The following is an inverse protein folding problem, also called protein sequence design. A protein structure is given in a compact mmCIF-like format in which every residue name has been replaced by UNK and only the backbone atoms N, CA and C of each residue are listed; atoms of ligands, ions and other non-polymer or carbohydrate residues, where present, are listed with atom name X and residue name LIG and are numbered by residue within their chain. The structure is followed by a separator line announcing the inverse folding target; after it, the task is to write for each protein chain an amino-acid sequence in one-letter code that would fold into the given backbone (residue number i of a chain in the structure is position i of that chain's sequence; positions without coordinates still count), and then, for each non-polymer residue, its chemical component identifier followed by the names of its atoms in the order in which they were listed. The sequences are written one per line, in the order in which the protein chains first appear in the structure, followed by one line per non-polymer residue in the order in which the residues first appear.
data_IF_614745088960
#
_entry.id   IF_614745088960
#
_cell.length_a   1.000
_cell.length_b   1.000
_cell.length_c   1.000
_cell.angle_alpha   90.00
_cell.angle_beta   90.00
_cell.angle_gamma   90.00
#
_symmetry.space_group_name_H-M   'P 1'
#
loop_
_entity.id
_entity.type
_entity.pdbx_description
1 polymer ?
#
# COMPACT_ATOMS: atom_id res chain seq x y z
N UNK A 1 14.40 -12.12 -3.64
CA UNK A 1 14.99 -11.32 -4.43
C UNK A 1 13.53 -10.95 -5.47
N UNK A 2 13.89 -9.21 -6.03
CA UNK A 2 13.06 -8.44 -6.14
C UNK A 2 12.93 -8.70 -7.82
N UNK A 3 11.96 -9.06 -8.32
CA UNK A 3 11.50 -9.41 -9.54
C UNK A 3 10.88 -8.16 -10.29
N UNK A 4 10.38 -6.68 -9.43
CA UNK A 4 10.09 -5.84 -9.98
C UNK A 4 10.42 -4.83 -9.25
N UNK A 5 11.00 -3.95 -10.14
CA UNK A 5 11.37 -2.46 -9.43
C UNK A 5 10.43 -1.05 -9.20
N UNK A 6 10.75 -0.30 -8.32
CA UNK A 6 9.71 0.74 -7.98
C UNK A 6 8.99 1.41 -9.33
N UNK A 7 9.69 1.80 -9.80
CA UNK A 7 9.42 2.34 -11.47
C UNK A 7 8.20 1.33 -12.11
N UNK A 8 8.80 -0.06 -12.27
CA UNK A 8 7.97 -1.07 -13.13
C UNK A 8 6.73 -1.21 -12.44
N UNK A 9 6.76 -1.16 -11.29
CA UNK A 9 5.63 -1.46 -10.16
C UNK A 9 4.62 -0.24 -10.63
N UNK A 10 5.09 0.77 -10.49
CA UNK A 10 4.38 2.17 -10.66
C UNK A 10 3.83 2.11 -11.48
N UNK A 11 4.56 1.89 -13.01
CA UNK A 11 3.95 2.43 -14.41
C UNK A 11 2.72 0.80 -14.34
N UNK A 12 3.05 -0.31 -13.52
CA UNK A 12 2.25 -1.49 -14.29
C UNK A 12 0.85 -0.97 -13.39
N UNK A 13 1.06 -0.38 -11.82
CA UNK A 13 -0.74 0.35 -11.49
C UNK A 13 -1.27 1.22 -12.15
N UNK A 14 -0.20 2.41 -12.76
CA UNK A 14 -0.70 2.96 -13.26
C UNK A 14 -1.71 2.72 -14.43
N UNK A 15 -1.16 1.83 -15.27
CA UNK A 15 -1.67 0.79 -16.12
C UNK A 15 -2.83 0.05 -15.90
N UNK A 16 -2.58 -1.04 -14.82
CA UNK A 16 -3.86 -1.34 -14.76
C UNK A 16 -4.57 -1.01 -13.87
N UNK A 17 -4.43 0.21 -13.12
CA UNK A 17 -5.46 0.43 -12.33
C UNK A 17 -5.50 1.87 -12.81
N UNK A 18 -6.51 2.49 -13.20
CA UNK A 18 -6.99 4.27 -13.61
C UNK A 18 -7.20 4.57 -12.44
N UNK A 19 -8.04 4.53 -11.56
CA UNK A 19 -7.70 5.32 -10.42
C UNK A 19 -6.71 5.55 -9.72
N UNK A 20 -5.74 5.06 -9.87
CA UNK A 20 -4.27 5.45 -9.25
C UNK A 20 -3.96 7.06 -9.77
N UNK A 21 -4.19 7.41 -10.60
CA UNK A 21 -3.97 8.96 -11.01
C UNK A 21 -4.71 9.60 -10.51
N UNK A 22 -6.08 9.32 -10.03
CA UNK A 22 -7.12 10.29 -8.87
C UNK A 22 -6.75 10.17 -7.25
N UNK A 23 -5.97 9.09 -7.17
CA UNK A 23 -5.70 8.83 -5.80
C UNK A 23 -4.10 9.03 -5.51
N UNK A 24 -3.35 9.66 -6.50
CA UNK A 24 -2.31 10.13 -6.70
C UNK A 24 -0.94 9.59 -6.21
N UNK A 25 -1.19 7.87 -5.98
CA UNK A 25 -0.03 6.98 -5.58
C UNK A 25 1.03 7.30 -6.44
N UNK A 26 2.01 6.40 -5.46
CA UNK A 26 3.74 6.63 -6.15
C UNK A 26 4.61 6.01 -5.30
N UNK A 27 4.67 4.47 -6.00
CA UNK A 27 5.70 3.70 -5.36
C UNK A 27 7.17 4.08 -5.69
N UNK A 28 7.14 4.39 -4.64
CA UNK A 28 8.84 5.66 -4.00
C UNK A 28 10.18 4.59 -3.37
N UNK A 29 10.09 3.17 -3.32
CA UNK A 29 11.04 2.35 -2.77
C UNK A 29 10.42 1.10 -3.10
N UNK A 30 11.44 0.44 -3.34
CA UNK A 30 10.90 -1.58 -3.29
C UNK A 30 12.62 -2.00 -3.09
N UNK A 31 12.12 -3.28 -1.77
CA UNK A 31 13.07 -3.55 -1.15
C UNK A 31 13.04 -5.03 -1.25
N UNK A 32 13.43 -6.14 -0.80
CA UNK A 32 13.27 -7.51 -0.51
C UNK A 32 12.19 -7.84 0.17
N UNK A 33 10.71 -8.07 0.47
CA UNK A 33 9.87 -7.91 0.94
C UNK A 33 9.27 -6.62 1.67
N UNK A 34 9.74 -5.51 1.07
CA UNK A 34 8.96 -4.01 1.47
C UNK A 34 8.83 -3.38 0.55
N UNK A 35 7.69 -2.62 0.20
CA UNK A 35 7.54 -1.59 -0.58
C UNK A 35 7.46 -0.44 0.40
N UNK A 36 7.02 1.12 -0.67
CA UNK A 36 7.24 2.48 0.38
C UNK A 36 6.21 2.97 -0.79
N UNK A 37 4.91 3.41 -0.79
CA UNK A 37 3.68 4.07 -1.75
C UNK A 37 3.73 4.89 -0.86
N UNK A 38 3.63 6.18 -1.50
CA UNK A 38 3.48 7.73 -1.33
C UNK A 38 2.00 8.18 -1.59
N UNK A 39 0.68 8.80 -1.15
CA UNK A 39 -0.41 9.36 -1.28
C UNK A 39 0.12 10.71 -1.43
N UNK A 40 -0.15 11.24 -2.10
CA UNK A 40 0.15 12.94 -2.23
C UNK A 40 -1.14 13.23 -1.76
N UNK A 41 -1.00 14.80 -0.85
CA UNK A 41 -1.90 14.98 -0.51
C UNK A 41 -3.32 15.66 -1.08
N UNK A 42 -4.65 15.63 -1.02
CA UNK A 42 -5.47 16.04 -1.91
C UNK A 42 -6.98 15.94 -1.44
N UNK A 43 -7.42 17.16 -1.40
CA UNK A 43 -9.00 17.24 -0.71
C UNK A 43 -9.68 16.28 -0.84
N UNK A 44 -9.82 15.68 -1.80
CA UNK A 44 -10.76 14.39 -2.13
C UNK A 44 -10.81 13.42 -0.76
N UNK A 45 -9.17 13.10 -0.42
CA UNK A 45 -9.39 12.21 0.71
C UNK A 45 -9.65 12.64 1.98
N UNK A 46 -9.66 14.01 2.20
CA UNK A 46 -10.28 14.40 3.29
C UNK A 46 -11.91 14.03 4.29
N UNK A 47 -11.95 13.96 4.98
CA UNK A 47 -13.15 13.76 5.99
C UNK A 47 -13.56 15.28 6.60
N UNK A 48 -14.65 15.53 7.06
CA UNK A 48 -15.12 16.56 7.64
C UNK A 48 -14.12 16.77 8.88
N UNK A 49 -13.75 18.17 9.17
CA UNK A 49 -12.89 18.62 10.14
C UNK A 49 -11.14 18.30 9.61
N UNK A 50 -11.25 18.26 8.09
CA UNK A 50 -9.76 18.63 7.53
C UNK A 50 -9.00 17.42 7.66
N UNK A 51 -9.45 16.02 8.57
CA UNK A 51 -8.40 14.79 8.11
C UNK A 51 -8.69 14.49 7.09
N UNK A 52 -7.78 13.41 6.70
CA UNK A 52 -7.43 12.11 6.24
C UNK A 52 -8.49 11.41 6.19
N UNK A 53 -9.40 10.90 5.41
CA UNK A 53 -10.24 9.66 5.86
C UNK A 53 -9.48 8.23 6.11
N UNK A 54 -10.58 7.46 6.86
CA UNK A 54 -9.99 6.15 7.59
C UNK A 54 -10.01 5.46 6.54
N UNK A 55 -11.47 5.43 5.65
CA UNK A 55 -11.04 4.75 4.18
C UNK A 55 -9.90 5.17 3.25
N UNK A 56 -9.06 6.08 2.97
CA UNK A 56 -8.48 6.66 2.15
C UNK A 56 -6.88 6.31 2.77
N UNK A 57 -6.80 5.61 4.19
CA UNK A 57 -6.46 5.23 4.57
C UNK A 57 -5.73 3.73 4.37
N UNK A 58 -6.94 2.95 4.13
CA UNK A 58 -7.26 1.71 4.47
C UNK A 58 -6.39 1.51 2.86
N UNK A 59 -7.43 1.97 2.11
CA UNK A 59 -6.78 2.08 0.10
C UNK A 59 -5.48 1.88 0.35
N UNK A 60 -4.65 2.85 0.71
CA UNK A 60 -3.38 3.27 0.53
C UNK A 60 -2.38 1.39 1.12
N UNK A 61 -2.88 1.51 2.77
CA UNK A 61 -2.20 0.43 3.20
C UNK A 61 -2.66 -0.94 2.11
N UNK A 62 -3.90 -1.29 1.67
CA UNK A 62 -4.23 -2.28 1.28
C UNK A 62 -3.14 -1.93 -1.01
N UNK A 63 -3.17 -1.35 -0.81
CA UNK A 63 -2.53 -0.73 -2.34
C UNK A 63 -1.00 -1.31 -2.13
N UNK A 64 -0.11 -0.74 -0.79
CA UNK A 64 1.31 -0.80 -0.55
C UNK A 64 1.36 -2.24 -0.13
N UNK A 65 1.05 -2.89 0.42
CA UNK A 65 1.04 -4.15 0.48
C UNK A 65 0.44 -5.17 -1.31
N UNK A 66 -0.33 -4.67 -2.19
CA UNK A 66 -0.12 -5.25 -3.37
C UNK A 66 0.95 -5.31 -3.99
N UNK A 67 1.44 -3.85 -3.98
CA UNK A 67 3.00 -3.57 -4.42
C UNK A 67 3.92 -4.27 -3.95
N UNK A 68 3.65 -4.52 -2.40
CA UNK A 68 5.40 -5.44 -1.98
C UNK A 68 5.25 -6.49 -2.54
N UNK A 69 3.84 -7.59 -2.72
CA UNK A 69 3.96 -8.46 -2.79
C UNK A 69 4.13 -9.16 -3.74
N UNK A 70 4.26 -8.13 -5.25
CA UNK A 70 3.86 -8.23 -6.86
C UNK A 70 5.71 -7.64 -6.73
N UNK A 71 6.05 -7.64 -6.01
CA UNK A 71 7.84 -6.91 -6.35
C UNK A 71 8.52 -8.08 -6.11
N UNK A 72 7.64 -9.13 -5.29
CA UNK A 72 9.13 -10.65 -5.39
C UNK A 72 8.25 -11.67 -6.23
N UNK A 73 7.03 -11.36 -6.45
CA UNK A 73 6.50 -12.79 -7.38
C UNK A 73 6.11 -12.37 -9.13
N UNK A 74 6.35 -11.15 -9.09
CA UNK A 74 5.96 -10.17 -10.49
C UNK A 74 4.52 -9.61 -10.62
N UNK A 75 4.33 -9.90 -12.00
CA UNK A 75 2.81 -9.61 -12.18
C UNK A 75 2.02 -10.84 -12.00
N UNK A 76 1.23 -10.52 -11.15
CA UNK A 76 -0.04 -11.34 -10.70
C UNK A 76 -1.05 -10.20 -10.31
N UNK A 77 -1.69 -9.71 -11.21
CA UNK A 77 -2.41 -8.77 -11.20
C UNK A 77 -3.98 -8.99 -10.43
N UNK A 78 -4.30 -10.68 -10.45
CA UNK A 78 -5.37 -11.30 -9.86
C UNK A 78 -5.29 -11.55 -8.13
N UNK A 79 -4.07 -11.07 -7.85
CA UNK A 79 -3.56 -11.39 -5.89
C UNK A 79 -4.75 -10.49 -5.56
N UNK A 80 -5.31 -11.19 -4.36
CA UNK A 80 -6.56 -10.33 -4.07
C UNK A 80 -6.53 -10.23 -2.45
N UNK A 81 -7.45 -8.99 -1.74
CA UNK A 81 -7.17 -9.05 0.14
C UNK A 81 -7.80 -9.83 0.07
N UNK A 82 -7.56 -10.86 1.26
CA UNK A 82 -8.59 -11.93 1.69
C UNK A 82 -9.14 -11.36 3.41
N UNK A 83 -8.11 -10.28 3.92
CA UNK A 83 -8.71 -10.08 5.15
C UNK A 83 -7.23 -8.15 5.01
N UNK A 84 -8.10 -7.11 5.81
CA UNK A 84 -7.43 -6.56 6.06
C UNK A 84 -7.43 -5.75 7.54
N UNK A 85 -7.10 -5.86 8.71
CA UNK A 85 -7.19 -5.37 10.05
C UNK A 85 -6.36 -4.03 10.39
N UNK A 86 -7.06 -3.29 10.81
CA UNK A 86 -6.01 -2.16 10.91
C UNK A 86 -6.58 -0.76 12.17
N UNK A 87 -5.60 -0.46 12.40
CA UNK A 87 -5.82 0.73 13.89
C UNK A 87 -5.17 1.79 13.67
N UNK A 88 -6.09 2.45 13.82
CA UNK A 88 -6.23 4.01 13.35
C UNK A 88 -5.44 4.57 15.01
N UNK A 89 -4.49 5.65 15.12
CA UNK A 89 -3.88 5.63 16.29
C UNK A 89 -3.78 7.07 16.43
N UNK A 90 -3.44 7.77 15.86
CA UNK A 90 -3.90 9.48 15.72
C UNK A 90 -3.82 9.86 14.47
N UNK A 91 -4.73 10.84 14.41
CA UNK A 91 -5.34 12.07 13.21
C UNK A 91 -3.84 12.35 11.97
N UNK A 92 -4.14 11.90 11.22
CA UNK A 92 -3.01 12.84 10.25
C UNK A 92 -3.31 14.13 9.89
N UNK A 93 -2.04 14.34 9.72
CA UNK A 93 -1.66 15.61 8.95
C UNK A 93 -2.42 16.12 7.71
N UNK A 94 -2.43 17.30 7.49
CA UNK A 94 -2.46 18.05 6.39
C UNK A 94 -1.84 17.72 5.37
N UNK A 95 -1.06 16.48 5.34
CA UNK A 95 0.22 15.88 4.11
C UNK A 95 0.16 14.87 3.62
N UNK A 96 1.47 14.69 3.13
CA UNK A 96 1.24 13.04 2.13
C UNK A 96 1.39 12.11 3.19
N UNK A 97 0.68 11.18 2.81
CA UNK A 97 0.66 9.96 4.19
C UNK A 97 1.91 8.72 2.86
N UNK A 98 2.12 8.37 3.70
CA UNK A 98 3.63 7.52 3.42
C UNK A 98 3.00 5.95 4.59
N UNK A 99 2.96 4.84 2.83
CA UNK A 99 2.43 3.10 3.13
C UNK A 99 4.07 2.75 3.21
N UNK A 100 4.71 2.09 4.43
CA UNK A 100 5.59 1.10 4.73
C UNK A 100 5.14 -0.28 4.88
N UNK A 101 5.00 -1.14 3.62
CA UNK A 101 5.03 -2.89 3.99
C UNK A 101 6.13 -3.76 3.65
N UNK A 102 5.70 -4.38 4.66
CA UNK A 102 6.46 -5.66 4.78
C UNK A 102 5.78 -6.62 4.26
N UNK A 103 5.76 -7.43 4.10
CA UNK A 103 5.83 -9.03 3.62
C UNK A 103 6.35 -9.71 4.54
N UNK A 104 5.61 -10.39 5.82
CA UNK A 104 6.17 -11.42 6.95
C UNK A 104 6.29 -12.62 6.41
N UNK A 105 5.35 -13.49 5.41
CA UNK A 105 5.68 -14.70 5.30
C UNK A 105 4.90 -14.45 3.91
N UNK A 106 5.43 -15.70 2.80
CA UNK A 106 5.29 -15.12 1.60
C UNK A 106 5.20 -16.73 0.90
N UNK A 107 3.62 -17.73 0.97
CA UNK A 107 3.83 -18.82 0.33
C UNK A 107 3.44 -19.00 -1.29
N UNK A 108 2.88 -19.79 -0.77
CA UNK A 108 2.47 -20.50 -2.72
C UNK A 108 0.90 -19.63 -3.01
N UNK A 109 0.08 -19.38 -2.15
CA UNK A 109 -1.78 -19.43 -2.62
C UNK A 109 -1.61 -18.10 -1.39
N UNK A 110 -0.94 -17.97 0.00
CA UNK A 110 -1.12 -17.13 0.94
C UNK A 110 0.18 -16.14 1.12
N UNK A 111 -0.09 -14.43 0.96
CA UNK A 111 0.96 -13.77 1.76
C UNK A 111 0.20 -12.97 2.86
N UNK A 112 1.35 -12.47 3.73
CA UNK A 112 0.77 -12.00 5.24
C UNK A 112 1.28 -10.91 5.29
N UNK A 113 1.54 -9.75 5.58
CA UNK A 113 2.44 -8.30 5.65
C UNK A 113 2.04 -7.38 6.41
N UNK A 114 2.19 -6.53 7.17
CA UNK A 114 1.79 -5.40 7.64
C UNK A 114 1.69 -4.60 7.28
N UNK A 115 1.65 -3.23 7.47
CA UNK A 115 1.52 -1.80 6.90
C UNK A 115 1.83 -0.85 8.28
N UNK A 116 2.65 -0.19 7.89
CA UNK A 116 2.64 1.45 8.86
C UNK A 116 2.48 2.37 8.47
N UNK A 117 1.89 3.57 8.49
CA UNK A 117 1.40 4.57 8.00
C UNK A 117 1.84 5.34 9.00
N UNK A 118 2.27 6.65 7.99
CA UNK A 118 2.93 7.90 8.33
C UNK A 118 2.43 9.28 7.85
N UNK A 119 2.13 10.49 8.44
CA UNK A 119 2.48 11.63 7.72
C UNK A 119 3.46 12.20 7.46
N UNK A 120 4.05 12.31 6.06
CA UNK A 120 5.20 12.64 5.88
C UNK A 120 5.92 13.71 6.74
N UNK A 121 7.15 13.51 7.12
CA UNK A 121 7.77 14.62 8.00
C UNK A 121 7.70 14.19 9.44
N UNK A 122 6.63 13.34 10.05
CA UNK A 122 6.10 12.88 11.24
C UNK A 122 6.70 11.08 11.47
N UNK A 123 7.86 10.97 12.35
CA UNK A 123 7.25 9.56 12.54
C UNK A 123 7.11 9.07 13.44
N UNK A 124 6.30 9.39 14.07
CA UNK A 124 5.09 8.47 14.76
C UNK A 124 3.89 8.25 13.80
N UNK A 125 3.62 6.73 13.82
CA UNK A 125 2.41 5.98 13.26
C UNK A 125 0.89 6.65 13.09
N UNK A 126 0.50 7.11 12.39
CA UNK A 126 -1.02 7.21 12.30
C UNK A 126 -1.76 5.87 12.45
N UNK A 127 -1.05 4.75 11.80
CA UNK A 127 -1.87 3.72 11.49
C UNK A 127 -1.41 2.64 11.81
N UNK A 128 -2.10 1.49 11.46
CA UNK A 128 -0.82 0.33 11.37
C UNK A 128 -2.50 -0.98 10.85
N UNK A 129 -1.96 -1.31 9.89
CA UNK A 129 -2.62 -2.59 9.62
C UNK A 129 -2.02 -3.87 9.30
N UNK A 130 -2.47 -4.92 9.31
CA UNK A 130 -1.99 -6.66 8.73
C UNK A 130 -2.89 -6.73 8.03
N UNK A 131 -2.52 -7.73 6.76
CA UNK A 131 -3.18 -7.90 5.99
C UNK A 131 -2.79 -9.17 5.01
N UNK A 132 -3.51 -9.88 4.89
CA UNK A 132 -3.72 -11.30 4.08
C UNK A 132 -3.86 -11.17 2.74
N UNK A 133 -3.23 -12.12 2.14
CA UNK A 133 -3.46 -11.62 0.07
C UNK A 133 -3.46 -13.33 0.06
N UNK A 134 -4.23 -13.93 -1.00
CA UNK A 134 -4.45 -14.67 -1.91
C UNK A 134 -4.08 -14.71 -3.10
N UNK A 135 -2.97 -15.62 -2.99
CA UNK A 135 -2.24 -15.50 -4.27
C UNK A 135 -3.05 -16.37 -5.64
N UNK A 136 -3.54 -16.24 -6.63
CA UNK A 136 -4.36 -17.34 -7.58
C UNK A 136 -2.70 -17.65 -8.01
N UNK A 137 -3.40 -19.51 -8.47
CA UNK A 137 -2.37 -20.21 -9.25
C UNK A 137 -1.50 -19.80 -10.63
N UNK A 138 -0.59 -19.77 -10.92
CA UNK A 138 0.21 -19.65 -12.24
C UNK A 138 0.19 -20.97 -12.82
N UNK A 139 -0.37 -21.08 -14.19
CA UNK A 139 -0.23 -21.85 -14.72
C UNK A 139 0.89 -22.46 -15.95
#
# INVERSE_FOLDING_TARGET
MVRMSADELDAFLHRAFPQMDENRYRVEEVHERFARVRMAFDARHLRPGGTISGPSLMALADTAMYVAILAMIGEVPLAVTTNLSINFMRKPQAADVIADARVLKLGKRLAVGDVSLFSDGDPEMVAHATLTYSIPQRR
#
